data_IF_839296734087
#
_entry.id   IF_839296734087
#
_cell.length_a   1.000
_cell.length_b   1.000
_cell.length_c   1.000
_cell.angle_alpha   90.00
_cell.angle_beta   90.00
_cell.angle_gamma   90.00
#
_symmetry.space_group_name_H-M   'P 1'
#
loop_
_entity.id
_entity.type
_entity.pdbx_description
1 polymer ?
#
# COMPACT_ATOMS: atom_id res chain seq x y z
N UNK A 1 -8.79 19.56 -10.02
CA UNK A 1 -7.79 18.25 -9.60
C UNK A 1 -6.96 17.71 -10.08
N UNK A 2 -5.92 17.58 -8.94
CA UNK A 2 -4.48 17.76 -9.27
C UNK A 2 -3.79 19.22 -9.94
N UNK A 3 -4.19 20.22 -9.42
CA UNK A 3 -3.79 21.76 -10.14
C UNK A 3 -1.93 21.52 -9.42
N UNK A 4 -1.91 20.69 -8.88
CA UNK A 4 0.02 20.69 -8.63
C UNK A 4 0.76 19.88 -8.96
N UNK A 5 0.30 19.08 -9.63
CA UNK A 5 1.18 18.02 -11.02
C UNK A 5 1.28 18.45 -11.79
N UNK A 6 2.58 18.71 -11.94
CA UNK A 6 3.54 19.61 -13.04
C UNK A 6 3.14 18.77 -13.80
N UNK A 7 2.07 18.52 -15.45
CA UNK A 7 2.31 17.47 -16.09
C UNK A 7 2.95 18.29 -17.40
N UNK A 8 3.80 19.20 -17.85
CA UNK A 8 4.40 19.66 -18.74
C UNK A 8 6.12 19.47 -18.47
N UNK A 9 5.91 19.27 -17.33
CA UNK A 9 7.82 18.72 -16.87
C UNK A 9 8.02 17.26 -16.70
N UNK A 10 8.20 16.38 -17.35
CA UNK A 10 8.54 14.88 -17.25
C UNK A 10 9.04 14.27 -16.13
N UNK A 11 10.14 15.12 -15.65
CA UNK A 11 10.90 14.55 -14.73
C UNK A 11 10.45 15.13 -13.20
N UNK A 12 9.46 16.33 -13.14
CA UNK A 12 8.95 16.76 -11.66
C UNK A 12 7.14 16.32 -11.38
N UNK A 13 7.03 15.53 -12.62
CA UNK A 13 5.39 15.04 -12.45
C UNK A 13 5.19 14.51 -10.94
N UNK A 14 5.63 13.40 -10.65
CA UNK A 14 5.58 13.06 -9.40
C UNK A 14 6.05 13.80 -7.95
N UNK A 15 6.72 14.48 -8.31
CA UNK A 15 6.40 15.62 -6.55
C UNK A 15 5.06 16.17 -6.46
N UNK A 16 4.32 16.61 -7.73
CA UNK A 16 2.96 17.03 -7.68
C UNK A 16 1.89 16.52 -6.66
N UNK A 17 2.12 14.62 -6.73
CA UNK A 17 1.43 14.15 -5.44
C UNK A 17 1.77 13.47 -4.38
N UNK A 18 3.37 14.46 -3.65
CA UNK A 18 4.10 14.70 -2.20
C UNK A 18 3.76 15.98 -1.30
N UNK A 19 2.75 16.83 -2.36
CA UNK A 19 2.86 18.35 -2.64
C UNK A 19 1.79 18.87 -1.49
N UNK A 20 2.18 19.49 -0.23
CA UNK A 20 1.53 20.07 0.32
C UNK A 20 0.25 20.57 0.50
N UNK A 21 -0.05 21.75 -1.11
CA UNK A 21 -0.83 21.79 -1.36
C UNK A 21 -1.98 21.43 -2.04
N UNK A 22 -2.18 19.82 -2.06
CA UNK A 22 -3.21 19.03 -2.30
C UNK A 22 -4.52 19.67 -1.67
N UNK A 23 -5.77 19.22 -2.00
CA UNK A 23 -6.81 19.37 -1.14
C UNK A 23 -6.80 17.80 -0.98
N UNK A 24 -8.08 17.66 0.48
CA UNK A 24 -8.41 16.58 1.15
C UNK A 24 -9.08 15.73 -0.44
N UNK A 25 -9.74 15.85 -0.62
CA UNK A 25 -10.29 14.81 -2.26
C UNK A 25 -8.88 13.88 -2.92
N UNK A 26 -7.86 14.95 -3.19
CA UNK A 26 -6.79 15.01 -4.04
C UNK A 26 -5.60 13.68 -3.20
N UNK A 27 -5.78 14.23 -1.89
CA UNK A 27 -4.67 13.06 -1.12
C UNK A 27 -5.47 11.66 -0.98
N UNK A 28 -6.96 11.50 -0.38
CA UNK A 28 -7.87 10.68 -0.39
C UNK A 28 -7.77 9.70 -1.82
N UNK A 29 -7.94 10.39 -2.99
CA UNK A 29 -7.77 9.51 -4.50
C UNK A 29 -6.21 8.53 -4.65
N UNK A 30 -4.95 9.69 -4.17
CA UNK A 30 -4.30 9.27 -4.26
C UNK A 30 -3.71 8.07 -2.99
N UNK A 31 -3.97 8.01 -2.00
CA UNK A 31 -3.90 6.99 -0.69
C UNK A 31 -4.90 5.72 -1.12
N UNK A 32 -6.14 6.02 -1.55
CA UNK A 32 -6.92 4.80 -2.07
C UNK A 32 -6.51 4.26 -3.13
N UNK A 33 -5.63 5.11 -4.12
CA UNK A 33 -5.25 4.43 -5.38
C UNK A 33 -4.05 3.37 -5.05
N UNK A 34 -3.04 4.06 -4.20
CA UNK A 34 -1.79 3.39 -3.88
C UNK A 34 -1.91 2.18 -3.16
N UNK A 35 -2.72 2.27 -2.07
CA UNK A 35 -3.63 0.70 -1.09
C UNK A 35 -3.78 -0.38 -2.56
N UNK A 36 -4.81 0.06 -3.37
CA UNK A 36 -5.49 -0.35 -4.05
C UNK A 36 -4.37 -1.18 -5.39
N UNK A 37 -3.30 0.29 -5.87
CA UNK A 37 -1.93 -0.75 -6.28
C UNK A 37 -1.48 -1.34 -5.49
N UNK A 38 -0.68 -1.50 -3.86
CA UNK A 38 -0.13 -2.56 -3.17
C UNK A 38 -1.65 -4.05 -2.93
N UNK A 39 -2.66 -3.64 -3.32
CA UNK A 39 -3.74 -4.78 -3.23
C UNK A 39 -3.40 -5.21 -4.67
N UNK A 40 -3.06 -4.83 -5.46
CA UNK A 40 -3.22 -5.37 -7.04
C UNK A 40 -1.92 -6.38 -6.96
N UNK A 41 -0.46 -5.67 -6.99
CA UNK A 41 0.45 -6.31 -6.33
C UNK A 41 0.97 -7.70 -5.26
N UNK A 42 0.21 -7.56 -4.23
CA UNK A 42 -0.24 -8.48 -3.53
C UNK A 42 -0.48 -9.75 -4.06
N UNK A 43 -1.38 -9.96 -5.50
CA UNK A 43 -2.08 -10.85 -6.09
C UNK A 43 -0.73 -11.53 -6.65
N UNK A 44 -0.01 -10.63 -7.15
CA UNK A 44 1.40 -11.40 -7.65
C UNK A 44 2.30 -12.17 -6.66
N UNK A 45 2.38 -13.26 -6.83
CA UNK A 45 2.32 -14.40 -5.32
C UNK A 45 2.97 -15.41 -5.81
N UNK A 46 4.24 -15.98 -5.30
CA UNK A 46 4.74 -17.15 -5.85
C UNK A 46 5.26 -17.91 -4.23
N UNK A 47 4.23 -19.36 -4.18
CA UNK A 47 4.19 -19.81 -3.14
C UNK A 47 5.55 -20.83 -3.36
N UNK A 48 6.04 -21.28 -2.06
CA UNK A 48 7.18 -21.79 -2.11
C UNK A 48 7.49 -23.31 -0.94
N UNK A 49 7.46 -24.36 -1.45
CA UNK A 49 7.48 -25.07 -0.29
C UNK A 49 8.13 -25.12 0.95
N UNK A 50 8.82 -24.28 1.34
CA UNK A 50 10.34 -24.04 2.24
C UNK A 50 9.48 -22.87 3.78
N UNK A 51 8.35 -22.47 2.81
CA UNK A 51 8.10 -21.20 4.30
C UNK A 51 6.38 -21.09 3.82
N UNK A 52 5.57 -20.83 4.65
CA UNK A 52 4.37 -20.46 4.97
C UNK A 52 4.27 -19.00 4.34
N UNK A 53 5.12 -18.61 3.85
CA UNK A 53 4.83 -16.88 3.25
C UNK A 53 5.20 -17.05 1.97
N UNK A 54 4.11 -16.51 1.48
CA UNK A 54 4.46 -16.37 -0.18
C UNK A 54 5.57 -15.16 -0.75
N UNK A 55 5.62 -15.09 -1.52
CA UNK A 55 7.13 -14.34 -2.20
C UNK A 55 6.04 -13.29 -3.15
N UNK A 56 5.76 -11.61 -2.89
CA UNK A 56 5.10 -11.45 -3.44
C UNK A 56 5.50 -9.89 -4.20
N UNK A 57 4.80 -8.95 -4.95
CA UNK A 57 4.62 -8.07 -5.41
C UNK A 57 4.45 -6.29 -4.31
N UNK A 58 4.25 -7.07 -3.10
CA UNK A 58 3.47 -6.78 -2.45
C UNK A 58 4.30 -4.82 -1.53
N UNK A 59 6.00 -5.77 -0.93
CA UNK A 59 6.71 -4.88 -0.81
C UNK A 59 7.27 -3.77 -1.49
N UNK A 60 7.65 -4.03 -2.97
CA UNK A 60 7.67 -3.05 -4.18
C UNK A 60 6.70 -2.11 -3.72
N UNK A 61 5.08 -2.31 -3.85
CA UNK A 61 3.94 -1.42 -3.75
C UNK A 61 4.51 -0.22 -3.15
N UNK A 62 4.51 -0.97 -1.86
CA UNK A 62 4.95 -0.39 -0.31
C UNK A 62 5.80 0.78 -0.39
N UNK A 63 6.78 0.20 -1.10
CA UNK A 63 8.34 0.84 -1.10
C UNK A 63 7.98 1.90 -2.03
N UNK A 64 7.01 1.88 -3.24
CA UNK A 64 6.91 2.72 -4.30
C UNK A 64 5.37 3.66 -3.44
N UNK A 65 5.23 3.36 -2.78
CA UNK A 65 3.74 4.34 -2.17
C UNK A 65 4.77 5.41 -1.27
N UNK A 66 5.81 4.89 -0.15
CA UNK A 66 6.69 5.72 0.36
C UNK A 66 7.31 6.91 -0.83
N UNK A 67 7.87 6.38 -2.31
CA UNK A 67 8.66 7.49 -2.84
C UNK A 67 7.35 8.43 -3.01
N UNK A 68 6.46 8.15 -3.70
CA UNK A 68 5.17 8.84 -4.48
C UNK A 68 4.37 9.83 -3.59
N UNK A 69 3.99 9.51 -2.44
CA UNK A 69 3.41 9.85 -1.89
C UNK A 69 4.22 10.54 -0.01
N UNK A 70 3.36 11.71 0.46
CA UNK A 70 3.91 12.31 1.26
C UNK A 70 3.51 11.38 2.52
N UNK A 71 4.85 11.33 3.42
CA UNK A 71 4.98 10.61 4.54
C UNK A 71 3.98 10.19 5.32
N UNK A 72 3.18 10.77 5.54
CA UNK A 72 1.57 10.82 6.22
C UNK A 72 0.34 10.45 5.63
N UNK A 73 0.83 10.87 4.39
CA UNK A 73 -0.41 10.08 3.35
C UNK A 73 -0.26 8.48 3.04
N UNK A 74 1.85 8.27 2.57
CA UNK A 74 1.84 7.24 2.27
C UNK A 74 1.63 6.02 3.93
N UNK A 75 1.71 6.30 5.12
CA UNK A 75 1.11 6.36 5.95
C UNK A 75 -0.19 5.48 6.02
N UNK A 76 -0.85 6.76 5.97
CA UNK A 76 -2.83 6.56 6.25
C UNK A 76 -2.60 5.44 4.64
N UNK A 77 -2.11 5.37 3.59
CA UNK A 77 -2.55 4.11 2.59
C UNK A 77 -1.63 3.03 3.02
N UNK A 78 -0.88 2.78 3.85
CA UNK A 78 -0.58 1.62 4.45
C UNK A 78 -1.62 0.80 5.43
N UNK A 79 -2.42 2.10 6.41
CA UNK A 79 -3.06 1.53 7.39
C UNK A 79 -4.36 0.92 6.40
N UNK A 80 -5.13 1.67 5.53
CA UNK A 80 -5.86 1.89 4.94
C UNK A 80 -6.09 0.07 4.01
N UNK A 81 -4.89 -0.31 3.40
CA UNK A 81 -4.44 -1.52 3.02
C UNK A 81 -4.72 -2.59 4.02
N UNK A 82 -4.34 -2.50 5.20
CA UNK A 82 -3.79 -3.26 6.06
C UNK A 82 -5.81 -3.28 6.76
N UNK A 83 -6.05 -2.69 7.13
CA UNK A 83 -7.44 -2.45 7.27
C UNK A 83 -8.38 -2.78 6.83
N UNK A 84 -8.31 -2.77 5.35
CA UNK A 84 -9.18 -3.21 4.45
C UNK A 84 -9.55 -4.67 4.36
N UNK A 85 -7.88 -5.55 4.69
CA UNK A 85 -7.63 -7.20 4.81
C UNK A 85 -8.13 -7.52 5.96
N UNK A 86 -8.11 -6.68 7.27
CA UNK A 86 -8.47 -7.07 8.64
C UNK A 86 -9.77 -7.60 8.51
N UNK A 87 -10.73 -6.49 7.87
CA UNK A 87 -12.10 -6.49 7.69
C UNK A 87 -12.99 -7.18 6.79
N UNK A 88 -12.13 -7.95 6.20
CA UNK A 88 -12.31 -9.33 5.24
C UNK A 88 -12.77 -8.94 3.89
N UNK A 89 -11.58 -8.08 3.64
CA UNK A 89 -11.46 -7.76 1.88
C UNK A 89 -10.44 -8.52 1.59
N UNK A 90 -10.56 -9.35 0.12
CA UNK A 90 -9.63 -10.35 -0.30
C UNK A 90 -8.33 -9.79 -0.81
N UNK A 91 -7.72 -8.86 0.10
CA UNK A 91 -6.58 -7.92 -0.85
C UNK A 91 -5.38 -7.98 -0.11
N UNK A 92 -4.87 -9.19 0.37
CA UNK A 92 -3.90 -9.61 0.67
C UNK A 92 -3.32 -11.00 0.18
N UNK A 93 -2.35 -11.08 -0.26
CA UNK A 93 -1.47 -12.04 -0.94
C UNK A 93 -2.00 -13.36 -1.44
N UNK A 94 -2.60 -14.04 -3.05
CA UNK A 94 -3.30 -14.96 -3.21
C UNK A 94 -4.99 -14.42 -2.39
N UNK A 95 -5.79 -13.87 -2.46
CA UNK A 95 -6.50 -13.39 -2.08
C UNK A 95 -7.26 -13.53 -0.60
N UNK A 96 -6.22 -13.63 0.38
CA UNK A 96 -6.10 -13.72 2.03
C UNK A 96 -6.65 -12.34 2.15
N UNK A 97 -7.57 -12.37 3.26
CA UNK A 97 -8.65 -11.57 3.72
C UNK A 97 -9.22 -11.30 5.42
N UNK A 98 -7.92 -11.76 6.26
CA UNK A 98 -7.76 -11.77 7.39
C UNK A 98 -6.66 -11.64 8.13
N UNK A 99 -5.87 -10.92 8.78
CA UNK A 99 -5.02 -10.62 9.48
C UNK A 99 -4.70 -11.83 10.91
N UNK A 100 -5.58 -12.19 11.18
CA UNK A 100 -5.81 -13.40 12.53
C UNK A 100 -6.59 -14.56 12.14
N UNK A 101 -6.29 -15.94 12.26
CA UNK A 101 -6.88 -16.82 11.85
C UNK A 101 -6.78 -17.32 13.34
N UNK A 102 -7.96 -17.79 13.99
CA UNK A 102 -8.63 -18.48 14.88
C UNK A 102 -8.04 -18.08 16.16
N UNK A 103 -7.43 -16.54 16.17
CA UNK A 103 -6.77 -15.96 17.22
C UNK A 103 -5.53 -15.70 17.37
N UNK A 104 -5.15 -16.19 16.31
CA UNK A 104 -3.35 -16.32 15.86
C UNK A 104 -3.07 -15.42 14.85
N UNK A 105 -2.19 -14.75 14.73
CA UNK A 105 -1.35 -13.75 13.68
C UNK A 105 -1.08 -14.92 13.06
N UNK A 106 -1.60 -14.72 11.50
CA UNK A 106 -1.25 -15.31 10.68
C UNK A 106 0.38 -15.20 10.20
N UNK A 107 0.85 -16.40 9.71
CA UNK A 107 2.23 -16.07 9.01
C UNK A 107 3.32 -14.96 8.47
N UNK A 108 2.55 -14.21 7.69
CA UNK A 108 2.76 -12.75 6.63
C UNK A 108 2.31 -11.96 7.31
N UNK A 109 1.19 -12.04 9.04
CA UNK A 109 1.09 -10.94 9.61
C UNK A 109 1.79 -9.94 10.33
N UNK A 110 3.35 -10.44 10.16
CA UNK A 110 4.22 -9.31 10.64
C UNK A 110 4.53 -8.56 9.76
N UNK A 111 4.78 -8.61 8.33
CA UNK A 111 4.90 -7.98 7.20
C UNK A 111 3.80 -7.05 7.09
N UNK A 112 2.55 -7.47 7.48
CA UNK A 112 1.36 -6.62 6.97
C UNK A 112 1.35 -5.31 7.49
N UNK A 113 1.71 -6.23 9.02
CA UNK A 113 1.91 -4.74 9.96
C UNK A 113 3.10 -3.79 10.40
N UNK A 114 3.70 -3.85 9.47
CA UNK A 114 5.24 -2.90 9.43
C UNK A 114 4.96 -2.64 8.45
N UNK A 115 4.35 -2.81 7.20
CA UNK A 115 4.08 -1.83 5.80
C UNK A 115 3.45 -0.66 6.17
N UNK A 116 2.44 0.16 6.69
CA UNK A 116 2.22 1.33 7.16
C UNK A 116 2.99 2.02 7.48
N UNK A 117 4.85 1.48 8.13
CA UNK A 117 5.37 1.80 9.00
C UNK A 117 6.60 2.09 7.67
N UNK A 118 6.76 1.12 7.07
CA UNK A 118 7.40 1.05 5.96
C UNK A 118 7.47 1.99 4.39
N UNK A 119 5.87 2.24 4.26
CA UNK A 119 5.83 3.17 3.37
C UNK A 119 5.76 4.92 3.84
N UNK A 120 6.13 5.07 5.26
CA UNK A 120 6.20 6.00 5.87
C UNK A 120 7.79 6.32 5.72
N UNK A 121 8.85 5.80 5.89
CA UNK A 121 9.93 6.13 5.85
C UNK A 121 10.55 6.41 4.02
#
# INVERSE_FOLDING_TARGET
MFSEVVWKKPTLWHQGLSSDRLNYLERAISITFFAGLTALCAQIAFAVPWTPVPYTFQTFAVLATGVYLRRNDAFVSGCVYVLAGAIGAPVFAEGGDMLFDSGKLIASGGYLISFPIASAL
#
